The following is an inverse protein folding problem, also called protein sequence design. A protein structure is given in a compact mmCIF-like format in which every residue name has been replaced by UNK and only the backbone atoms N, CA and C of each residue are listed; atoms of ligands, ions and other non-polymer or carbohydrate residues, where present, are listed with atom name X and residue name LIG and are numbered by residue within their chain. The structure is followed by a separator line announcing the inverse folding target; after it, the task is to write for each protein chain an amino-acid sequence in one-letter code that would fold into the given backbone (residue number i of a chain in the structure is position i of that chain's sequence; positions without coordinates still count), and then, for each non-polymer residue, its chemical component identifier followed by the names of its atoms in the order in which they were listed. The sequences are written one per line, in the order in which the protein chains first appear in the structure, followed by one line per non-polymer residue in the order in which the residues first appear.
data_IF_953658592627
#
_entry.id   IF_953658592627
#
_cell.length_a   1.000
_cell.length_b   1.000
_cell.length_c   1.000
_cell.angle_alpha   90.00
_cell.angle_beta   90.00
_cell.angle_gamma   90.00
#
_symmetry.space_group_name_H-M   'P 1'
#
loop_
_entity.id
_entity.type
_entity.pdbx_description
1 polymer ?
#
# COMPACT_ATOMS: atom_id res chain seq x y z
N UNK A 1 3.26 -0.13 18.57
CA UNK A 1 2.17 -0.16 17.35
C UNK A 1 2.27 0.49 16.28
N UNK A 2 2.21 0.30 15.38
CA UNK A 2 2.46 1.00 13.91
C UNK A 2 1.14 1.83 13.35
N UNK A 3 1.14 2.60 12.94
CA UNK A 3 -0.08 4.03 12.55
C UNK A 3 -0.20 4.28 11.40
N UNK A 4 -0.76 4.64 10.43
CA UNK A 4 -1.10 5.49 9.71
C UNK A 4 -2.13 6.28 10.35
N UNK A 5 -1.65 7.40 10.33
CA UNK A 5 -2.42 8.85 10.95
C UNK A 5 -2.82 8.49 12.08
N UNK A 6 -4.22 8.09 12.40
CA UNK A 6 -4.72 7.62 13.50
C UNK A 6 -5.25 5.76 13.35
N UNK A 7 -5.05 5.42 12.17
CA UNK A 7 -5.36 3.71 11.89
C UNK A 7 -4.27 3.21 12.34
N UNK A 8 -4.44 2.16 13.62
CA UNK A 8 -3.56 1.66 14.28
C UNK A 8 -3.86 -0.48 13.52
N UNK A 9 -2.48 -0.35 13.03
CA UNK A 9 -2.09 -1.59 11.89
C UNK A 9 -2.40 -2.92 13.04
N UNK A 10 -3.17 -2.91 13.79
CA UNK A 10 -3.01 -3.74 14.97
C UNK A 10 -3.47 -5.79 14.21
N UNK A 11 -3.59 -6.51 15.50
CA UNK A 11 -3.98 -7.71 15.35
C UNK A 11 -5.41 -7.48 15.19
N UNK A 12 -6.48 -8.48 14.20
CA UNK A 12 -7.76 -8.46 13.92
C UNK A 12 -7.82 -8.58 12.85
N UNK A 13 -9.25 -7.81 12.74
CA UNK A 13 -9.91 -7.72 11.21
C UNK A 13 -9.26 -6.50 10.32
N UNK A 14 -8.24 -7.07 8.94
CA UNK A 14 -7.39 -6.54 8.28
C UNK A 14 -8.52 -5.02 7.93
N UNK A 15 -7.13 -3.99 8.16
CA UNK A 15 -7.74 -2.64 7.66
C UNK A 15 -8.05 -2.58 6.51
N UNK A 16 -9.34 -1.59 5.87
CA UNK A 16 -9.25 -1.23 4.17
C UNK A 16 -8.78 -0.34 4.02
N UNK A 17 -7.73 -0.37 2.50
CA UNK A 17 -7.12 0.37 1.86
C UNK A 17 -7.99 0.77 0.75
N UNK A 18 -8.35 1.98 0.44
CA UNK A 18 -9.03 2.23 -0.67
C UNK A 18 -8.36 2.96 -1.54
N UNK A 19 -7.57 2.58 -3.19
CA UNK A 19 -6.67 3.62 -4.02
C UNK A 19 -7.65 4.53 -4.60
N UNK A 20 -7.05 5.93 -4.67
CA UNK A 20 -7.78 6.58 -5.71
C UNK A 20 -6.46 6.91 -7.04
N UNK A 21 -7.10 6.88 -8.13
CA UNK A 21 -6.48 6.83 -9.35
C UNK A 21 -6.65 7.65 -10.18
N UNK A 22 -7.35 9.10 -9.87
CA UNK A 22 -8.05 10.30 -10.68
C UNK A 22 -6.59 10.82 -11.42
N UNK A 23 -6.52 11.50 -12.46
CA UNK A 23 -5.79 11.66 -13.13
C UNK A 23 -5.27 13.31 -13.32
N UNK A 24 -5.95 13.78 -12.60
CA UNK A 24 -6.09 15.18 -11.71
C UNK A 24 -6.59 15.44 -10.67
N UNK A 25 -6.59 16.90 -9.98
CA UNK A 25 -6.70 17.02 -8.61
C UNK A 25 -8.44 16.88 -8.85
N UNK A 26 -9.15 17.38 -9.69
CA UNK A 26 -10.36 17.40 -9.64
C UNK A 26 -10.68 15.48 -9.91
N UNK A 27 -10.85 15.00 -10.22
CA UNK A 27 -10.67 13.66 -10.49
C UNK A 27 -10.42 13.08 -8.95
N UNK A 28 -9.90 13.00 -8.19
CA UNK A 28 -9.17 13.05 -7.04
C UNK A 28 -10.19 13.23 -6.21
N UNK A 29 -10.42 14.58 -6.00
CA UNK A 29 -11.70 15.40 -5.22
C UNK A 29 -12.93 14.07 -5.58
N UNK A 30 -13.44 14.12 -6.79
CA UNK A 30 -14.63 13.51 -7.11
C UNK A 30 -14.31 11.79 -6.60
N UNK A 31 -13.20 11.29 -6.15
CA UNK A 31 -12.91 9.64 -6.15
C UNK A 31 -13.48 10.36 -4.23
N UNK A 32 -12.71 11.15 -3.93
CA UNK A 32 -12.88 11.03 -2.32
C UNK A 32 -13.99 11.32 -2.35
N UNK A 33 -15.17 11.84 -2.20
CA UNK A 33 -16.19 12.17 -2.49
C UNK A 33 -16.98 11.08 -2.25
N UNK A 34 -16.88 10.17 -3.44
CA UNK A 34 -17.66 9.37 -3.90
C UNK A 34 -17.14 8.27 -2.61
N UNK A 35 -16.39 8.42 -1.87
CA UNK A 35 -16.02 7.64 -0.66
C UNK A 35 -16.46 8.01 0.76
N UNK A 36 -17.61 9.29 0.93
CA UNK A 36 -17.90 9.62 2.05
C UNK A 36 -19.03 8.85 2.29
N UNK A 37 -19.84 8.09 1.58
CA UNK A 37 -20.46 6.86 1.70
C UNK A 37 -20.09 5.71 2.53
N UNK A 38 -19.02 5.26 2.26
CA UNK A 38 -17.74 3.54 2.25
C UNK A 38 -17.68 4.05 3.47
N UNK A 39 -16.96 2.40 3.84
CA UNK A 39 -16.37 2.03 5.21
C UNK A 39 -15.19 1.70 4.82
N UNK A 40 -14.04 2.57 5.01
CA UNK A 40 -12.41 2.13 5.03
C UNK A 40 -11.98 2.92 6.09
N UNK A 41 -10.65 2.20 5.66
CA UNK A 41 -9.77 2.99 7.06
C UNK A 41 -8.41 3.65 6.20
N UNK A 42 -8.05 3.84 5.37
CA UNK A 42 -7.09 4.03 4.71
C UNK A 42 -7.53 4.58 3.28
N UNK A 43 -6.69 5.62 2.91
CA UNK A 43 -7.00 6.13 1.12
C UNK A 43 -5.64 6.09 1.00
N UNK A 44 -5.30 5.16 -0.68
CA UNK A 44 -4.27 5.31 -0.85
C UNK A 44 -4.23 6.06 -1.92
N UNK A 45 -3.38 7.26 -2.12
CA UNK A 45 -3.05 8.00 -3.15
C UNK A 45 -2.05 7.48 -4.23
N UNK A 46 -2.54 7.31 -5.04
CA UNK A 46 -1.57 6.40 -6.36
C UNK A 46 -1.47 7.87 -7.02
N UNK A 47 -0.23 8.33 -6.88
CA UNK A 47 0.05 9.75 -7.56
C UNK A 47 0.62 9.12 -9.69
N UNK A 48 1.01 7.96 -9.50
CA UNK A 48 1.72 7.49 -10.97
C UNK A 48 0.42 7.61 -11.96
N UNK A 49 -0.58 7.82 -11.68
CA UNK A 49 -1.74 7.71 -12.42
C UNK A 49 -1.99 9.41 -12.72
N UNK A 50 -1.46 10.34 -12.33
CA UNK A 50 -1.54 11.70 -12.38
C UNK A 50 -0.89 12.07 -13.57
N UNK A 51 -1.57 12.68 -14.44
CA UNK A 51 -1.21 13.28 -15.94
C UNK A 51 0.22 13.99 -15.97
N UNK A 52 -0.02 14.34 -15.14
CA UNK A 52 1.36 15.79 -14.91
C UNK A 52 2.20 15.35 -13.71
N UNK A 53 2.72 14.00 -13.38
CA UNK A 53 3.15 13.42 -12.01
C UNK A 53 4.41 14.22 -12.03
N UNK A 54 5.39 14.25 -13.30
CA UNK A 54 6.41 14.89 -12.95
C UNK A 54 6.64 16.34 -12.63
N UNK A 55 5.42 17.17 -12.88
CA UNK A 55 5.47 18.25 -12.25
C UNK A 55 5.37 18.08 -10.52
N UNK A 56 6.09 18.64 -9.76
CA UNK A 56 5.88 18.80 -8.23
C UNK A 56 4.84 20.20 -7.93
N UNK A 57 4.31 20.73 -8.48
CA UNK A 57 3.35 21.65 -8.50
C UNK A 57 2.25 20.84 -8.81
N UNK A 58 1.70 20.30 -9.43
CA UNK A 58 0.75 19.24 -9.90
C UNK A 58 0.41 18.39 -8.70
N UNK A 59 1.82 17.57 -8.31
CA UNK A 59 1.83 17.02 -7.36
C UNK A 59 1.14 17.45 -5.99
N UNK A 60 1.56 18.83 -5.74
CA UNK A 60 1.45 19.58 -4.38
C UNK A 60 -0.20 20.13 -4.59
N UNK A 61 -0.96 20.47 -5.54
CA UNK A 61 -2.32 20.28 -5.73
C UNK A 61 -3.10 19.36 -5.25
N UNK A 62 -2.64 18.30 -5.62
CA UNK A 62 -3.27 16.85 -5.75
C UNK A 62 -3.04 16.34 -4.51
N UNK A 63 -1.86 16.90 -3.55
CA UNK A 63 -2.01 16.26 -2.53
C UNK A 63 -2.74 17.22 -1.52
N UNK A 64 -2.92 18.80 -1.82
CA UNK A 64 -3.49 20.10 -0.91
C UNK A 64 -4.83 19.30 -1.39
N UNK A 65 -5.42 19.14 -2.24
CA UNK A 65 -7.01 18.62 -2.68
C UNK A 65 -7.79 17.04 -1.87
N UNK A 66 -6.75 16.15 -1.54
CA UNK A 66 -6.79 15.10 -1.39
C UNK A 66 -6.79 15.23 0.59
N UNK A 67 -5.93 16.22 0.56
CA UNK A 67 -5.88 16.92 2.18
C UNK A 67 -7.26 17.78 2.86
N UNK A 68 -7.45 18.26 2.17
CA UNK A 68 -8.86 19.14 2.36
C UNK A 68 -9.85 19.07 2.21
N UNK A 69 -10.40 17.26 0.95
CA UNK A 69 -11.68 16.46 1.26
C UNK A 69 -11.69 15.90 2.72
N UNK A 70 -10.19 15.08 3.15
CA UNK A 70 -9.88 14.24 3.94
C UNK A 70 -9.34 14.93 5.33
N UNK A 71 -9.55 15.93 5.70
CA UNK A 71 -8.63 16.34 6.87
C UNK A 71 -8.41 15.23 7.92
N UNK A 72 -9.05 14.82 8.51
CA UNK A 72 -8.66 13.57 9.46
C UNK A 72 -8.74 12.45 8.73
N UNK A 73 -8.75 12.19 7.45
CA UNK A 73 -8.15 10.40 6.84
C UNK A 73 -6.99 10.58 6.76
N UNK A 74 -6.25 8.73 6.74
CA UNK A 74 -5.67 8.06 7.35
C UNK A 74 -5.06 8.32 5.36
N UNK A 75 -3.93 8.61 4.77
CA UNK A 75 -3.56 9.04 3.52
C UNK A 75 -2.25 7.78 3.26
N UNK A 76 -2.10 7.44 2.66
CA UNK A 76 -1.05 6.47 2.29
C UNK A 76 -0.02 6.90 1.06
N UNK A 77 0.94 7.74 0.68
CA UNK A 77 0.80 8.09 -0.76
C UNK A 77 2.00 7.51 -1.65
N UNK A 78 1.75 6.64 -2.94
CA UNK A 78 2.19 6.17 -3.35
C UNK A 78 2.48 6.33 -4.72
N UNK A 79 3.95 6.08 -5.11
CA UNK A 79 4.18 6.56 -6.97
C UNK A 79 4.74 4.85 -6.94
N UNK A 80 3.97 4.20 -7.71
CA UNK A 80 4.06 2.97 -8.08
C UNK A 80 4.72 3.01 -9.84
N UNK A 81 5.92 2.16 -9.67
CA UNK A 81 6.85 2.61 -10.52
C UNK A 81 6.59 1.52 -11.63
N UNK A 82 6.75 1.50 -13.42
CA UNK A 82 6.63 0.92 -14.44
C UNK A 82 7.15 -0.58 -14.25
N UNK A 83 7.89 -1.09 -13.53
CA UNK A 83 8.39 -2.14 -13.04
C UNK A 83 8.45 -2.95 -12.29
N UNK A 84 7.10 -2.09 -11.14
CA UNK A 84 5.76 -2.60 -9.89
C UNK A 84 4.83 -2.59 -10.53
N UNK A 85 4.59 -2.62 -11.67
CA UNK A 85 2.99 -2.17 -12.34
C UNK A 85 2.23 -0.96 -12.15
N UNK A 86 3.16 0.06 -12.39
CA UNK A 86 2.58 1.50 -12.10
C UNK A 86 2.31 1.98 -13.18
N UNK A 87 1.41 3.07 -13.92
CA UNK A 87 1.44 3.71 -15.04
C UNK A 87 2.66 4.64 -15.42
N UNK A 88 3.09 5.44 -14.90
CA UNK A 88 4.42 6.32 -15.28
C UNK A 88 5.66 5.96 -15.04
N UNK A 89 6.66 5.65 -15.71
CA UNK A 89 8.15 5.85 -15.85
C UNK A 89 8.73 7.11 -15.48
N UNK A 90 9.70 7.29 -14.29
CA UNK A 90 9.95 8.15 -14.14
C UNK A 90 11.72 8.04 -13.68
N UNK A 91 12.76 8.64 -13.87
CA UNK A 91 14.26 8.80 -13.37
C UNK A 91 14.25 8.39 -11.93
N UNK A 92 14.72 7.05 -11.64
CA UNK A 92 14.89 6.78 -10.26
C UNK A 92 15.34 8.09 -9.25
N UNK A 93 16.25 8.92 -9.61
CA UNK A 93 16.39 10.36 -9.27
C UNK A 93 15.14 10.91 -8.39
N UNK A 94 14.09 11.13 -9.63
CA UNK A 94 12.75 11.85 -9.53
C UNK A 94 11.84 11.39 -8.69
N UNK A 95 12.05 9.59 -8.52
CA UNK A 95 11.15 8.84 -7.67
C UNK A 95 11.31 9.21 -6.11
N UNK A 96 12.75 9.02 -5.71
CA UNK A 96 13.20 9.81 -4.37
C UNK A 96 12.64 11.15 -4.31
N UNK A 97 12.80 11.89 -5.12
CA UNK A 97 12.48 13.38 -4.85
C UNK A 97 10.94 13.57 -4.47
N UNK A 98 10.61 12.97 -5.18
CA UNK A 98 8.72 13.15 -5.58
C UNK A 98 8.71 12.33 -4.12
N UNK A 99 9.05 11.70 -3.32
CA UNK A 99 8.75 10.85 -1.94
C UNK A 99 9.23 12.08 -0.92
N UNK A 100 10.35 12.46 -1.16
CA UNK A 100 10.60 13.30 -0.34
C UNK A 100 9.60 14.75 -0.46
N UNK A 101 9.22 14.74 -1.01
CA UNK A 101 8.42 16.39 -1.48
C UNK A 101 7.11 15.74 -0.95
N UNK A 102 6.59 14.71 -1.04
CA UNK A 102 5.30 14.04 -0.35
C UNK A 102 5.43 14.38 1.26
N UNK A 103 6.42 13.59 1.69
CA UNK A 103 7.03 13.50 3.51
C UNK A 103 6.96 15.01 3.94
N UNK A 104 7.43 15.78 3.25
CA UNK A 104 7.65 17.64 3.94
C UNK A 104 6.51 18.21 3.57
N UNK A 105 5.93 17.67 2.50
CA UNK A 105 4.22 18.77 2.12
C UNK A 105 3.67 18.79 4.29
N UNK A 106 3.51 17.58 4.50
CA UNK A 106 2.64 17.65 5.96
C UNK A 106 1.26 16.88 5.62
N UNK A 107 0.86 16.55 4.83
CA UNK A 107 0.07 16.18 3.87
C UNK A 107 -0.25 14.77 3.62
N UNK A 108 0.18 13.69 3.79
CA UNK A 108 0.37 12.48 4.07
C UNK A 108 0.90 12.14 5.32
N UNK A 109 -0.05 10.50 5.91
CA UNK A 109 0.55 10.00 6.70
C UNK A 109 1.25 8.83 7.02
N UNK A 110 1.26 8.80 5.68
CA UNK A 110 2.16 7.22 5.16
C UNK A 110 2.85 6.81 4.14
N UNK A 111 4.09 6.35 3.77
CA UNK A 111 4.81 6.62 2.22
C UNK A 111 4.85 4.93 1.44
N UNK A 112 4.55 4.59 0.42
CA UNK A 112 5.01 3.04 0.41
C UNK A 112 6.58 3.52 -0.43
N UNK A 113 7.53 2.68 -0.35
CA UNK A 113 8.40 2.80 -0.52
C UNK A 113 8.86 1.17 -1.43
N UNK A 114 9.52 1.60 -2.42
CA UNK A 114 9.88 0.08 -3.26
C UNK A 114 11.59 -0.51 -2.68
N UNK A 115 11.30 -1.51 -2.05
CA UNK A 115 12.94 -2.54 -1.71
C UNK A 115 13.72 -2.10 -2.82
N UNK A 116 13.01 -3.10 -3.84
CA UNK A 116 14.66 -2.69 -4.79
C UNK A 116 15.15 -1.58 -5.81
N UNK A 117 14.57 -0.42 -4.68
CA UNK A 117 15.70 0.17 -5.60
C UNK A 117 16.93 0.85 -4.56
N UNK A 118 17.65 1.61 -5.30
CA UNK A 118 18.83 2.22 -4.63
C UNK A 118 18.89 2.34 -2.97
N UNK A 119 19.72 1.55 -2.04
CA UNK A 119 19.66 1.56 -1.03
C UNK A 119 20.29 2.47 0.06
N UNK A 120 20.92 3.30 -0.47
CA UNK A 120 21.45 4.50 0.03
C UNK A 120 20.35 5.53 0.59
N UNK A 121 19.03 6.10 -1.20
CA UNK A 121 18.68 6.81 -1.10
C UNK A 121 16.88 6.11 -0.14
N UNK A 122 17.10 4.86 0.01
CA UNK A 122 15.95 4.43 0.87
C UNK A 122 16.38 4.78 2.61
N UNK A 123 17.47 4.58 2.65
CA UNK A 123 18.04 5.09 4.06
C UNK A 123 17.87 6.99 4.30
N UNK A 124 17.73 7.66 3.78
CA UNK A 124 17.47 8.71 3.29
C UNK A 124 16.33 9.11 3.60
N UNK A 125 15.46 8.03 2.99
CA UNK A 125 13.61 8.33 2.65
C UNK A 125 13.26 7.92 4.34
N UNK A 126 13.82 7.00 5.20
CA UNK A 126 13.38 6.15 6.09
C UNK A 126 13.88 7.63 7.60
N UNK A 127 14.81 8.15 7.05
CA UNK A 127 15.50 8.88 7.89
C UNK A 127 14.45 10.72 7.70
N UNK A 128 14.22 11.01 6.74
CA UNK A 128 13.27 12.18 6.25
C UNK A 128 11.72 11.63 7.04
N UNK A 129 11.67 10.28 7.09
CA UNK A 129 9.93 10.01 7.00
C UNK A 129 9.94 9.92 8.51
N UNK A 130 10.91 9.69 9.46
CA UNK A 130 10.73 9.52 10.87
C UNK A 130 10.90 10.99 11.60
N UNK A 131 11.70 11.82 10.52
CA UNK A 131 11.58 13.73 11.22
C UNK A 131 10.47 14.08 11.15
N UNK A 132 9.40 13.85 10.31
CA UNK A 132 8.23 13.75 9.65
C UNK A 132 6.90 13.28 10.53
N UNK A 133 7.40 12.49 10.96
CA UNK A 133 6.52 11.33 11.69
C UNK A 133 5.36 10.78 10.83
N UNK A 134 5.99 10.33 9.16
CA UNK A 134 5.51 9.53 8.39
C UNK A 134 5.83 8.08 8.56
N UNK A 135 4.55 7.52 8.18
CA UNK A 135 4.74 5.68 8.17
C UNK A 135 5.54 5.29 7.25
N UNK A 136 6.81 4.46 7.11
CA UNK A 136 6.75 3.92 5.58
C UNK A 136 6.54 2.28 5.70
N UNK A 137 5.27 2.22 4.63
CA UNK A 137 5.46 0.82 3.85
C UNK A 137 6.95 0.31 2.94
N UNK A 138 7.35 -0.45 3.07
CA UNK A 138 8.46 -1.26 2.08
C UNK A 138 7.42 -1.60 1.38
N UNK A 139 7.82 -1.83 0.14
CA UNK A 139 6.92 -2.82 -0.94
C UNK A 139 7.65 -3.77 -2.02
N UNK A 140 7.31 -4.42 -2.24
CA UNK A 140 7.29 -5.37 -3.55
C UNK A 140 6.49 -5.98 -4.11
N UNK A 141 6.25 -5.99 -5.75
CA UNK A 141 5.00 -6.26 -6.44
C UNK A 141 6.07 -7.36 -7.22
N UNK A 142 5.77 -8.91 -7.53
CA UNK A 142 6.11 -9.10 -8.78
C UNK A 142 4.57 -9.97 -9.13
N UNK A 143 4.93 -9.25 -10.59
CA UNK A 143 3.27 -9.53 -11.23
C UNK A 143 3.58 -10.82 -12.09
N UNK A 144 5.00 -11.51 -12.48
CA UNK A 144 4.64 -12.47 -13.50
C UNK A 144 4.79 -13.85 -12.49
N UNK A 145 4.90 -14.22 -11.25
CA UNK A 145 5.29 -15.15 -10.48
C UNK A 145 4.73 -14.92 -8.52
N UNK A 146 4.68 -16.11 -8.31
CA UNK A 146 4.73 -16.07 -6.63
C UNK A 146 5.79 -16.56 -6.87
N UNK A 147 7.00 -15.73 -5.55
CA UNK A 147 8.42 -15.64 -4.96
C UNK A 147 7.95 -17.86 -4.20
N UNK A 148 9.67 -18.00 -4.25
CA UNK A 148 9.37 -19.46 -3.28
C UNK A 148 8.93 -18.90 -1.61
N UNK A 149 8.18 -19.70 -0.55
CA UNK A 149 8.57 -19.72 0.30
C UNK A 149 9.48 -18.73 1.39
N UNK A 150 11.06 -19.20 0.94
CA UNK A 150 11.98 -18.46 1.71
C UNK A 150 12.29 -16.97 1.09
N UNK A 151 12.15 -16.62 -0.60
CA UNK A 151 12.24 -15.85 -0.66
C UNK A 151 10.99 -14.98 -0.88
N UNK A 152 9.91 -14.98 -0.13
CA UNK A 152 8.75 -14.04 0.22
C UNK A 152 8.93 -13.63 1.99
N UNK A 153 9.57 -14.76 2.30
CA UNK A 153 9.57 -14.59 3.96
C UNK A 153 11.22 -13.87 4.13
N UNK A 154 12.16 -13.71 2.93
CA UNK A 154 13.33 -13.03 3.33
C UNK A 154 13.36 -11.85 2.80
N UNK A 155 12.12 -11.47 1.67
CA UNK A 155 12.24 -9.85 1.53
C UNK A 155 11.16 -9.31 2.76
N UNK A 156 10.57 -10.20 3.15
CA UNK A 156 9.79 -9.21 4.52
C UNK A 156 10.69 -8.79 5.57
N UNK A 157 11.25 -9.93 5.75
CA UNK A 157 12.40 -9.34 7.22
C UNK A 157 13.80 -8.56 6.48
N UNK A 158 13.78 -8.47 5.35
CA UNK A 158 14.36 -7.64 4.37
C UNK A 158 14.19 -5.79 4.64
N UNK A 159 12.77 -6.19 4.11
CA UNK A 159 12.20 -4.79 4.41
C UNK A 159 12.37 -4.24 5.88
N UNK A 160 11.89 -5.23 6.85
CA UNK A 160 12.21 -5.02 8.13
C UNK A 160 13.22 -4.53 8.84
N UNK A 161 14.51 -5.07 8.36
CA UNK A 161 15.63 -4.84 9.12
C UNK A 161 16.43 -3.75 8.31
N UNK A 162 16.28 -3.47 7.19
CA UNK A 162 16.31 -2.07 6.30
C UNK A 162 15.45 -0.90 7.48
N UNK A 163 15.02 -1.15 7.92
CA UNK A 163 14.08 -0.02 8.79
C UNK A 163 12.45 -0.01 8.85
N UNK A 164 11.77 -0.37 7.73
CA UNK A 164 10.11 -0.16 7.65
C UNK A 164 9.51 -0.19 8.41
N UNK A 165 8.42 0.05 8.89
CA UNK A 165 7.56 0.59 9.92
C UNK A 165 6.29 -0.65 9.25
N UNK A 166 6.57 -1.17 8.08
CA UNK A 166 5.38 -1.91 7.60
C UNK A 166 6.33 -2.39 6.61
N UNK A 167 6.16 -3.97 6.38
CA UNK A 167 6.52 -5.05 5.37
C UNK A 167 5.52 -5.44 4.24
N UNK A 168 5.68 -4.62 3.12
CA UNK A 168 4.82 -5.49 2.27
C UNK A 168 4.85 -6.33 0.96
N UNK A 169 4.44 -6.75 0.59
CA UNK A 169 4.56 -7.66 -0.55
C UNK A 169 3.30 -8.66 -1.06
N UNK A 170 3.10 -8.18 -2.50
CA UNK A 170 1.96 -8.75 -3.68
C UNK A 170 2.88 -9.41 -4.61
N UNK A 171 2.02 -10.35 -5.14
CA UNK A 171 2.32 -11.51 -6.49
C UNK A 171 1.48 -12.32 -6.70
N UNK A 172 1.77 -12.61 -8.48
CA UNK A 172 0.44 -12.99 -9.16
C UNK A 172 0.77 -14.51 -8.79
N UNK A 173 0.02 -15.00 -8.91
CA UNK A 173 -0.21 -16.63 -8.90
C UNK A 173 -0.15 -17.01 -10.03
N UNK A 174 0.16 -18.23 -10.22
CA UNK A 174 0.08 -19.15 -11.71
C UNK A 174 -0.50 -20.07 -11.04
N UNK A 175 -1.11 -20.69 -9.40
CA UNK A 175 -1.73 -21.66 -9.65
C UNK A 175 -2.37 -21.71 -7.58
N UNK A 176 -3.13 -22.35 -7.32
CA UNK A 176 -3.43 -22.27 -6.08
C UNK A 176 -2.57 -22.84 -5.40
N UNK A 177 -1.84 -23.40 -5.52
CA UNK A 177 -0.49 -24.12 -4.76
C UNK A 177 0.76 -22.56 -4.02
N UNK A 178 0.33 -21.63 -5.54
CA UNK A 178 1.25 -20.10 -4.89
C UNK A 178 0.39 -19.65 -4.06
N UNK A 179 -1.47 -19.88 -4.17
CA UNK A 179 -1.30 -19.13 -3.26
C UNK A 179 -1.03 -19.29 -1.72
N UNK A 180 -1.64 -20.78 -1.51
CA UNK A 180 -0.66 -21.57 0.05
C UNK A 180 0.11 -21.31 0.08
N UNK A 181 1.26 -20.99 -0.65
CA UNK A 181 2.87 -20.56 -0.56
C UNK A 181 2.58 -19.03 0.04
N UNK A 182 2.07 -18.18 0.06
CA UNK A 182 1.96 -17.08 0.33
C UNK A 182 1.49 -16.67 1.69
N UNK A 183 0.20 -17.62 1.76
CA UNK A 183 -0.55 -17.80 3.15
C UNK A 183 0.34 -18.31 3.78
N UNK A 184 1.38 -19.37 3.88
CA UNK A 184 1.66 -20.02 4.71
C UNK A 184 3.22 -19.26 5.21
N UNK A 185 3.73 -17.97 4.19
CA UNK A 185 4.79 -17.17 4.57
C UNK A 185 4.54 -16.10 5.32
N UNK A 186 3.43 -15.76 4.96
CA UNK A 186 2.51 -14.94 6.09
C UNK A 186 2.02 -15.13 7.43
N UNK A 187 1.57 -16.45 7.30
CA UNK A 187 1.66 -16.27 9.12
C UNK A 187 2.89 -17.25 9.59
N UNK A 188 3.87 -17.66 8.65
CA UNK A 188 4.99 -17.93 9.51
C UNK A 188 5.80 -16.66 9.77
N UNK A 189 5.95 -15.62 9.07
CA UNK A 189 6.40 -14.53 9.58
C UNK A 189 5.38 -13.76 10.41
N UNK A 190 4.13 -13.49 10.58
CA UNK A 190 3.01 -13.33 11.52
C UNK A 190 3.56 -13.93 13.23
N UNK A 191 3.64 -15.12 13.14
CA UNK A 191 4.24 -15.94 14.23
C UNK A 191 5.32 -15.53 14.80
N UNK A 192 5.89 -14.96 14.00
CA UNK A 192 7.58 -15.23 14.79
C UNK A 192 7.99 -14.03 14.77
N UNK A 193 6.85 -12.75 14.05
CA UNK A 193 6.96 -11.40 14.48
C UNK A 193 5.40 -10.86 14.94
N UNK A 194 5.25 -11.23 15.91
CA UNK A 194 3.60 -10.87 16.59
C UNK A 194 3.15 -9.55 16.21
N UNK A 195 3.73 -8.90 17.14
CA UNK A 195 4.09 -7.28 16.94
C UNK A 195 4.30 -6.43 15.72
N UNK A 196 4.84 -7.36 14.92
CA UNK A 196 5.21 -6.07 13.58
C UNK A 196 4.22 -6.39 12.42
N UNK A 197 3.45 -5.25 12.21
CA UNK A 197 2.44 -5.43 11.04
C UNK A 197 3.22 -5.57 9.68
N UNK A 198 2.14 -6.67 8.84
CA UNK A 198 2.94 -6.92 7.52
C UNK A 198 1.58 -6.84 6.36
N UNK A 199 1.79 -6.65 5.29
CA UNK A 199 0.54 -6.47 3.96
C UNK A 199 1.03 -7.60 2.97
N UNK A 200 -0.08 -8.61 3.04
CA UNK A 200 0.72 -9.55 1.95
C UNK A 200 -0.68 -9.96 1.02
N UNK A 201 -0.51 -9.85 -0.29
CA UNK A 201 -1.44 -10.19 -0.86
C UNK A 201 -1.24 -11.53 -2.07
N UNK A 202 -1.97 -12.05 -2.68
CA UNK A 202 -2.13 -12.86 -4.09
C UNK A 202 -2.99 -11.91 -4.94
N UNK A 203 -2.22 -11.71 -5.93
CA UNK A 203 -3.30 -10.63 -6.94
C UNK A 203 -3.96 -12.11 -7.87
N UNK A 204 -4.84 -10.89 -8.82
CA UNK A 204 -5.61 -11.94 -9.77
C UNK A 204 -7.02 -12.39 -8.90
N UNK A 205 -7.78 -13.33 -9.85
CA UNK A 205 -9.26 -14.06 -9.05
C UNK A 205 -8.67 -14.86 -8.33
N UNK A 206 -7.60 -15.70 -8.75
CA UNK A 206 -7.00 -16.98 -8.30
C UNK A 206 -6.70 -16.39 -6.49
N UNK A 207 -6.22 -15.41 -6.14
CA UNK A 207 -5.49 -14.83 -4.97
C UNK A 207 -6.18 -14.26 -4.16
N UNK A 208 -7.87 -14.33 -4.75
CA UNK A 208 -8.77 -13.18 -3.93
C UNK A 208 -8.71 -13.94 -2.74
N UNK A 209 -8.70 -15.14 -2.15
CA UNK A 209 -8.95 -15.93 -0.80
C UNK A 209 -7.84 -14.93 0.31
N UNK A 210 -7.13 -14.39 -0.30
CA UNK A 210 -5.38 -13.87 0.43
C UNK A 210 -6.19 -12.33 1.13
N UNK A 211 -6.68 -12.14 0.54
CA UNK A 211 -7.75 -10.29 0.61
C UNK A 211 -8.22 -10.47 1.45
N UNK A 212 -9.65 -11.44 2.11
CA UNK A 212 -10.36 -11.34 2.64
C UNK A 212 -9.85 -12.58 4.68
N UNK A 213 -8.84 -12.98 3.60
CA UNK A 213 -8.21 -14.27 4.91
C UNK A 213 -6.98 -13.29 5.84
N UNK A 214 -6.89 -12.41 5.82
CA UNK A 214 -5.71 -11.59 7.02
C UNK A 214 -5.61 -11.35 8.08
N UNK A 215 -7.16 -11.50 9.14
CA UNK A 215 -7.04 -11.57 10.52
C UNK A 215 -6.84 -13.45 10.61
N UNK A 216 -6.85 -14.12 9.87
CA UNK A 216 -6.58 -15.58 9.95
C UNK A 216 -5.06 -15.70 9.95
N UNK A 217 -4.19 -15.28 8.69
CA UNK A 217 -3.05 -15.69 8.09
C UNK A 217 -1.96 -14.20 8.74
N UNK A 218 -2.33 -12.90 9.39
CA UNK A 218 -1.63 -12.20 9.79
C UNK A 218 -1.41 -10.91 8.54
N UNK A 219 -1.94 -10.75 7.47
CA UNK A 219 -1.73 -9.84 6.82
C UNK A 219 -3.01 -8.26 7.55
N UNK A 220 -2.34 -7.21 7.97
CA UNK A 220 -2.92 -6.16 8.81
C UNK A 220 -3.71 -5.04 8.21
N UNK A 221 -3.41 -5.36 6.52
CA UNK A 221 -4.18 -4.31 5.69
C UNK A 221 -4.40 -4.50 4.58
N UNK A 222 -5.32 -4.85 3.31
CA UNK A 222 -6.20 -5.25 2.35
C UNK A 222 -6.35 -4.31 1.16
N UNK A 223 -7.01 -4.37 -0.03
CA UNK A 223 -6.80 -3.23 -0.55
C UNK A 223 -8.59 -3.42 -1.53
N UNK A 224 -8.84 -2.88 -1.27
CA UNK A 224 -10.55 -2.59 -1.42
C UNK A 224 -10.36 -1.42 -2.67
N UNK A 225 -11.90 -1.69 -4.14
CA UNK A 225 -11.77 -1.07 -5.15
C UNK A 225 -12.84 -0.19 -5.01
N UNK A 226 -12.78 0.70 -4.79
CA UNK A 226 -14.01 2.47 -5.36
C UNK A 226 -14.67 1.90 -6.27
N UNK A 227 -14.34 3.05 -7.31
CA UNK A 227 -15.19 3.02 -8.43
C UNK A 227 -14.31 2.00 -9.85
N UNK A 228 -13.37 1.53 -9.51
CA UNK A 228 -12.12 1.31 -10.90
C UNK A 228 -11.19 0.30 -9.55
N UNK A 229 -10.87 -0.62 -10.34
CA UNK A 229 -9.84 -1.26 -9.19
C UNK A 229 -8.36 -1.01 -9.97
N UNK A 230 -7.29 -0.82 -9.23
CA UNK A 230 -6.08 -0.33 -9.27
C UNK A 230 -4.90 -1.60 -9.32
N UNK A 231 -5.58 -2.70 -9.09
CA UNK A 231 -4.51 -3.62 -9.11
C UNK A 231 -5.92 -5.18 -9.61
N UNK A 232 -5.53 -6.03 -9.86
CA UNK A 232 -6.11 -7.34 -10.19
C UNK A 232 -6.67 -8.25 -8.94
N UNK A 233 -7.65 -8.34 -9.01
CA UNK A 233 -8.33 -9.48 -8.55
C UNK A 233 -9.10 -8.24 -6.89
N UNK A 234 -8.94 -6.72 -6.75
CA UNK A 234 -9.49 -6.03 -6.01
C UNK A 234 -11.46 -6.35 -5.97
N UNK A 235 -12.01 -6.33 -4.62
CA UNK A 235 -12.89 -6.78 -4.44
C UNK A 235 -13.45 -5.16 -4.54
N UNK A 236 -14.86 -4.78 -4.64
CA UNK A 236 -15.75 -3.84 -3.98
C UNK A 236 -15.14 -3.48 -2.87
N UNK A 237 -15.21 -2.33 -2.29
CA UNK A 237 -14.96 -2.14 -0.87
C UNK A 237 -15.91 -2.19 0.15
N UNK A 238 -17.23 -2.23 -0.45
CA UNK A 238 -18.21 -2.61 0.04
C UNK A 238 -18.37 -4.24 0.23
N UNK A 239 -18.32 -4.73 -0.71
CA UNK A 239 -18.49 -6.27 -0.69
C UNK A 239 -17.05 -7.09 0.11
N UNK A 240 -16.13 -5.86 -0.32
CA UNK A 240 -14.70 -6.66 1.16
C UNK A 240 -15.11 -6.56 2.64
N UNK A 241 -15.96 -5.52 2.64
CA UNK A 241 -16.28 -5.05 4.34
C UNK A 241 -17.26 -5.92 4.95
N UNK A 242 -18.02 -6.11 3.83
CA UNK A 242 -19.31 -7.27 4.15
C UNK A 242 -18.65 -8.63 4.26
N UNK A 243 -17.70 -9.31 4.04
CA UNK A 243 -17.24 -10.19 3.99
C UNK A 243 -15.82 -10.23 5.17
N UNK A 244 -15.25 -9.54 5.35
CA UNK A 244 -14.21 -9.33 6.53
C UNK A 244 -15.32 -9.39 8.22
N UNK A 245 -16.43 -8.59 8.06
CA UNK A 245 -17.07 -8.80 9.29
C UNK A 245 -17.48 -9.76 9.33
N UNK A 246 -18.23 -10.63 8.15
CA UNK A 246 -18.76 -11.50 8.13
C UNK A 246 -17.82 -13.12 8.92
N UNK A 247 -16.47 -12.09 8.29
CA UNK A 247 -15.14 -13.92 8.97
C UNK A 247 -14.63 -13.26 10.69
N UNK A 248 -14.74 -12.32 10.79
CA UNK A 248 -14.77 -11.83 12.04
C UNK A 248 -15.72 -12.27 13.15
#
# INVERSE_FOLDING_TARGET
MVKIGKVALDNGMPKICVPLIGHSADELVQECRYLQDKIYDVVELRIDFLKDVTSLDAVGEALTAVRQELPNGAILFTFRTREEGGETEVPESYYFNLIGYAIKSGKIDAVDVEYFRDRASIEKVLTVAKEHGVTVIMSNHDFDKTPSFDEITGRLIGMKKLGADVAKLACMPNSAKDVLTLLSATEAIKSQYPDEPIITMSMGKLGAISRISGEIFGSALTFGSAKKASAPGQLDVTTLQQILRALH
#
